data_IF_345987245170
#
_entry.id   IF_345987245170
#
_cell.length_a   1.000
_cell.length_b   1.000
_cell.length_c   1.000
_cell.angle_alpha   90.00
_cell.angle_beta   90.00
_cell.angle_gamma   90.00
#
_symmetry.space_group_name_H-M   'P 1'
#
loop_
_entity.id
_entity.type
_entity.pdbx_description
1 polymer ?
#
# COMPACT_ATOMS: atom_id res chain seq x y z
N UNK A 1 21.80 11.61 -8.21
CA UNK A 1 23.06 11.17 -8.62
C UNK A 1 23.34 12.48 -10.04
N UNK A 2 24.58 12.81 -10.04
CA UNK A 2 24.56 13.83 -10.98
C UNK A 2 25.57 13.12 -12.47
N UNK A 3 25.33 12.94 -13.79
CA UNK A 3 25.59 12.39 -14.98
C UNK A 3 26.63 13.50 -15.77
N UNK A 4 27.99 13.28 -16.25
CA UNK A 4 28.55 14.46 -16.51
C UNK A 4 28.92 13.86 -18.04
N UNK A 5 28.29 15.23 -18.92
CA UNK A 5 28.35 14.52 -20.58
C UNK A 5 29.71 14.88 -20.97
N UNK A 6 29.76 13.96 -21.75
CA UNK A 6 31.11 13.29 -22.37
C UNK A 6 31.98 14.69 -22.63
N UNK A 7 33.08 14.25 -21.66
CA UNK A 7 34.44 15.05 -22.32
C UNK A 7 35.58 14.99 -20.88
N UNK A 8 36.53 14.30 -21.13
CA UNK A 8 37.89 13.22 -20.30
C UNK A 8 38.42 14.45 -19.48
N UNK A 9 38.60 14.24 -18.25
CA UNK A 9 38.82 15.19 -16.97
C UNK A 9 40.66 15.04 -17.56
N UNK A 10 41.27 16.59 -17.99
CA UNK A 10 42.54 16.35 -18.28
C UNK A 10 43.10 17.50 -17.07
N UNK A 11 44.32 17.39 -16.22
CA UNK A 11 43.90 17.86 -15.27
C UNK A 11 44.92 19.57 -14.78
N UNK A 12 44.95 20.17 -15.86
CA UNK A 12 46.08 21.40 -16.09
C UNK A 12 44.58 22.52 -16.74
N UNK A 13 43.38 22.60 -16.53
CA UNK A 13 43.27 24.01 -16.81
C UNK A 13 41.76 24.15 -15.80
N UNK A 14 41.13 25.09 -15.07
CA UNK A 14 40.49 25.46 -14.16
C UNK A 14 39.18 25.24 -14.72
N UNK A 15 38.34 24.29 -15.13
CA UNK A 15 37.09 24.12 -15.95
C UNK A 15 36.14 24.61 -14.88
N UNK A 16 35.20 25.97 -15.22
CA UNK A 16 34.20 26.22 -14.70
C UNK A 16 32.78 24.68 -14.94
N UNK A 17 32.57 24.32 -13.50
CA UNK A 17 31.43 23.71 -13.70
C UNK A 17 30.18 23.74 -13.46
N UNK A 18 29.24 23.27 -14.19
CA UNK A 18 28.01 24.04 -14.24
C UNK A 18 26.89 22.99 -14.60
N UNK A 19 25.28 22.75 -13.72
CA UNK A 19 24.30 22.13 -13.45
C UNK A 19 23.49 22.68 -14.43
N UNK A 20 23.22 21.70 -15.98
CA UNK A 20 22.20 21.97 -16.34
C UNK A 20 20.60 21.07 -15.94
N UNK A 21 19.58 21.98 -15.44
CA UNK A 21 18.54 21.62 -15.47
C UNK A 21 18.19 20.60 -16.68
N UNK A 22 17.07 19.82 -16.69
CA UNK A 22 16.34 19.17 -17.98
C UNK A 22 16.28 19.72 -19.17
N UNK A 23 15.78 21.07 -19.16
CA UNK A 23 15.25 22.42 -20.53
C UNK A 23 16.76 22.83 -21.15
N UNK A 24 18.25 21.69 -20.49
CA UNK A 24 19.65 22.53 -20.96
C UNK A 24 19.61 24.26 -20.66
N UNK A 25 19.07 24.38 -19.60
CA UNK A 25 19.41 26.17 -18.91
C UNK A 25 20.42 25.52 -17.76
N UNK A 26 21.30 26.48 -17.66
CA UNK A 26 22.50 27.01 -16.29
C UNK A 26 21.04 26.68 -15.20
N UNK A 27 21.22 26.00 -14.21
CA UNK A 27 20.93 26.43 -13.07
C UNK A 27 22.16 26.77 -12.06
N UNK A 28 22.07 27.72 -11.44
CA UNK A 28 22.73 28.72 -11.04
C UNK A 28 23.25 28.34 -10.11
N UNK A 29 24.60 27.41 -10.10
CA UNK A 29 25.46 26.86 -8.97
C UNK A 29 26.62 26.33 -9.94
N UNK A 30 27.74 27.20 -10.03
CA UNK A 30 28.81 26.56 -10.54
C UNK A 30 29.65 25.80 -9.33
N UNK A 31 30.42 24.63 -9.71
CA UNK A 31 31.09 24.28 -8.45
C UNK A 31 32.56 25.08 -8.37
N UNK A 32 32.68 25.69 -6.95
CA UNK A 32 34.22 25.92 -6.84
C UNK A 32 35.11 24.97 -6.78
N UNK A 33 36.26 25.52 -7.49
CA UNK A 33 37.56 24.31 -7.60
C UNK A 33 38.24 23.97 -6.64
N UNK A 34 37.42 22.67 -6.56
CA UNK A 34 38.30 21.07 -6.39
C UNK A 34 37.56 20.66 -5.52
N UNK A 35 36.51 19.38 -6.93
CA UNK A 35 35.84 18.43 -5.81
C UNK A 35 36.11 17.86 -5.01
N UNK A 36 35.89 17.56 -3.49
CA UNK A 36 36.36 16.61 -2.81
C UNK A 36 36.57 15.41 -3.12
N UNK A 37 37.71 14.49 -3.60
CA UNK A 37 37.93 13.68 -4.13
C UNK A 37 37.86 12.60 -2.98
N UNK A 38 36.84 11.45 -2.70
CA UNK A 38 36.37 10.41 -2.30
C UNK A 38 36.79 8.96 -2.90
N UNK A 39 37.00 8.16 -2.13
CA UNK A 39 37.53 6.91 -2.52
C UNK A 39 36.24 5.88 -2.92
N UNK A 40 35.12 6.01 -2.74
CA UNK A 40 33.94 5.35 -2.88
C UNK A 40 32.83 6.43 -3.19
N UNK A 41 31.66 6.09 -3.72
CA UNK A 41 30.57 6.22 -3.92
C UNK A 41 29.83 6.38 -2.55
N UNK A 42 29.73 6.00 -1.75
CA UNK A 42 29.54 5.75 -0.28
C UNK A 42 29.79 6.84 0.47
N UNK A 43 30.75 7.02 0.20
CA UNK A 43 31.43 8.45 1.45
C UNK A 43 31.53 9.62 0.75
N UNK A 44 31.39 9.61 -0.52
CA UNK A 44 30.84 11.31 -1.34
C UNK A 44 29.41 10.83 -0.89
N UNK A 45 28.12 10.18 -0.52
CA UNK A 45 26.82 10.77 -0.53
C UNK A 45 26.78 11.16 0.60
N UNK A 46 27.58 10.34 1.56
CA UNK A 46 27.44 10.76 3.07
C UNK A 46 28.00 12.24 3.72
N UNK A 47 29.32 12.41 2.79
CA UNK A 47 29.35 13.71 3.12
C UNK A 47 28.91 14.95 2.48
N UNK A 48 28.60 14.63 1.11
CA UNK A 48 27.44 15.46 0.42
C UNK A 48 26.03 15.55 1.51
N UNK A 49 25.11 14.62 2.11
CA UNK A 49 24.79 14.53 2.79
C UNK A 49 24.67 15.61 4.14
N UNK A 50 25.96 15.42 4.55
CA UNK A 50 26.93 15.99 6.31
C UNK A 50 26.97 17.62 5.47
N UNK A 51 26.36 17.92 4.19
CA UNK A 51 26.61 19.37 3.92
C UNK A 51 25.82 20.19 3.09
N UNK A 52 25.61 21.24 4.04
CA UNK A 52 23.79 22.14 3.89
C UNK A 52 23.84 22.44 2.76
N UNK A 53 24.98 22.87 1.47
CA UNK A 53 25.62 23.49 0.47
C UNK A 53 26.31 22.34 -0.45
N UNK A 54 25.95 21.18 0.19
CA UNK A 54 26.03 20.28 -1.47
C UNK A 54 24.71 19.98 -2.18
N UNK A 55 25.11 20.13 -3.28
CA UNK A 55 24.11 19.85 -4.65
C UNK A 55 23.89 18.57 -5.37
N UNK A 56 24.94 17.83 -4.96
CA UNK A 56 25.05 16.12 -5.76
C UNK A 56 26.32 15.96 -5.33
N UNK A 57 26.59 14.24 -6.33
CA UNK A 57 27.85 13.90 -6.39
C UNK A 57 27.72 13.65 -7.71
N UNK A 58 29.14 13.36 -8.41
CA UNK A 58 29.65 12.81 -10.04
C UNK A 58 30.61 11.76 -9.16
N UNK A 59 30.58 10.43 -9.70
CA UNK A 59 31.02 9.10 -10.20
C UNK A 59 31.90 9.17 -11.52
N UNK A 60 33.09 8.93 -10.68
CA UNK A 60 34.70 9.37 -12.29
C UNK A 60 34.39 8.04 -13.15
N UNK A 61 35.26 7.75 -13.69
CA UNK A 61 36.07 6.73 -14.54
C UNK A 61 36.79 6.02 -13.01
N UNK A 62 37.05 4.98 -12.80
CA UNK A 62 37.52 4.61 -11.07
C UNK A 62 36.64 4.64 -10.16
N UNK A 63 37.03 3.98 -9.16
CA UNK A 63 36.75 4.17 -7.55
C UNK A 63 35.96 5.64 -7.63
N UNK A 64 36.64 6.17 -7.94
CA UNK A 64 36.70 7.94 -7.36
C UNK A 64 35.30 8.73 -7.78
N UNK A 65 34.92 9.61 -6.35
CA UNK A 65 33.98 10.57 -6.28
C UNK A 65 34.65 11.58 -6.39
N UNK A 66 32.94 12.65 -6.74
CA UNK A 66 33.31 14.29 -6.43
C UNK A 66 32.14 14.45 -5.88
N UNK A 67 32.31 15.37 -4.67
CA UNK A 67 31.45 16.15 -3.96
C UNK A 67 31.03 17.56 -4.48
N UNK A 68 30.04 18.06 -4.61
CA UNK A 68 29.70 19.53 -5.67
C UNK A 68 29.07 20.17 -4.52
N UNK A 69 29.00 21.57 -4.51
CA UNK A 69 28.76 22.82 -3.49
C UNK A 69 28.24 23.86 -4.52
N UNK A 70 26.77 24.22 -3.67
CA UNK A 70 26.32 25.43 -3.95
C UNK A 70 27.25 26.40 -4.43
N UNK A 71 27.59 27.10 -5.26
CA UNK A 71 28.03 28.76 -5.09
C UNK A 71 26.71 29.67 -5.59
N UNK A 72 26.61 30.84 -5.50
CA UNK A 72 26.02 32.11 -5.43
C UNK A 72 26.23 32.51 -6.95
N UNK A 73 25.84 32.38 -8.08
CA UNK A 73 26.45 33.38 -9.25
C UNK A 73 25.34 33.64 -9.93
N UNK A 74 24.49 34.57 -10.28
CA UNK A 74 23.51 35.04 -10.90
C UNK A 74 23.98 34.87 -12.56
N UNK A 75 23.47 33.82 -12.97
CA UNK A 75 23.33 33.62 -14.18
C UNK A 75 22.04 32.88 -14.48
N UNK A 76 21.03 33.38 -14.11
CA UNK A 76 19.51 32.99 -14.85
C UNK A 76 19.76 32.99 -16.80
N UNK A 77 19.20 32.07 -17.27
CA UNK A 77 18.94 32.05 -19.05
C UNK A 77 20.29 31.94 -19.79
N UNK A 78 20.83 31.54 -19.18
CA UNK A 78 22.01 30.42 -19.93
C UNK A 78 21.80 29.53 -20.68
N UNK A 79 22.43 29.20 -21.78
CA UNK A 79 21.68 28.18 -22.67
C UNK A 79 23.08 26.77 -22.49
N UNK A 80 23.24 25.36 -21.68
CA UNK A 80 23.94 24.64 -22.09
C UNK A 80 24.65 24.71 -23.44
N UNK A 81 24.87 25.48 -24.23
CA UNK A 81 25.50 25.25 -25.14
C UNK A 81 27.36 24.70 -25.10
N UNK A 82 27.76 23.58 -25.99
CA UNK A 82 29.05 23.49 -25.66
C UNK A 82 30.52 24.53 -25.56
N UNK A 83 30.41 24.99 -24.87
CA UNK A 83 31.64 26.04 -24.55
C UNK A 83 32.74 24.92 -24.46
N UNK A 84 33.84 25.29 -25.40
CA UNK A 84 35.42 24.37 -24.62
C UNK A 84 35.70 24.90 -23.15
N UNK A 85 35.95 24.04 -23.18
CA UNK A 85 36.29 24.23 -21.19
C UNK A 85 35.35 24.37 -20.13
N UNK A 86 33.75 23.89 -20.66
CA UNK A 86 32.85 23.69 -19.26
C UNK A 86 32.72 22.53 -19.56
N UNK A 87 32.16 21.75 -18.22
CA UNK A 87 31.74 20.62 -17.89
C UNK A 87 30.61 20.53 -17.57
N UNK A 88 29.36 20.04 -18.01
CA UNK A 88 27.73 20.11 -17.90
C UNK A 88 27.13 18.98 -16.83
N UNK A 89 26.87 19.10 -16.05
CA UNK A 89 25.70 17.97 -15.22
C UNK A 89 24.47 17.68 -15.31
N UNK A 90 24.03 17.30 -15.50
CA UNK A 90 22.82 16.78 -15.50
C UNK A 90 22.47 16.05 -14.08
N UNK A 91 21.08 16.34 -13.81
CA UNK A 91 20.47 15.51 -12.28
C UNK A 91 20.19 14.54 -12.95
N UNK A 92 20.59 13.70 -12.84
CA UNK A 92 19.65 12.21 -13.13
C UNK A 92 19.11 12.15 -11.80
N UNK A 93 17.87 12.50 -11.72
CA UNK A 93 16.69 12.13 -10.86
C UNK A 93 16.25 10.51 -11.11
N UNK A 94 16.88 9.75 -10.16
CA UNK A 94 16.12 8.36 -10.68
C UNK A 94 15.42 7.42 -9.80
N UNK A 95 14.37 7.33 -10.35
CA UNK A 95 12.92 6.95 -9.67
C UNK A 95 13.00 5.56 -9.42
N UNK A 96 13.67 4.92 -8.11
CA UNK A 96 13.47 3.68 -7.73
C UNK A 96 12.31 3.05 -8.33
N UNK A 97 12.37 1.31 -7.46
CA UNK A 97 10.96 1.02 -7.49
C UNK A 97 10.12 0.79 -8.97
N UNK A 98 10.70 0.48 -9.81
CA UNK A 98 9.75 0.78 -11.15
C UNK A 98 9.08 1.87 -11.26
N UNK A 99 9.64 3.58 -10.85
CA UNK A 99 8.83 4.75 -10.87
C UNK A 99 9.60 5.28 -12.48
N UNK A 100 8.99 6.24 -13.02
CA UNK A 100 9.37 6.63 -14.18
C UNK A 100 9.07 8.11 -13.79
N UNK A 101 10.40 8.84 -13.97
CA UNK A 101 10.54 10.28 -13.78
C UNK A 101 9.23 11.08 -14.87
N UNK A 102 8.96 11.81 -14.75
CA UNK A 102 7.99 12.44 -15.05
C UNK A 102 8.48 13.89 -15.45
N UNK A 103 8.95 14.93 -16.11
CA UNK A 103 9.29 16.19 -16.16
C UNK A 103 8.39 17.09 -15.78
N UNK A 104 7.26 16.94 -16.48
CA UNK A 104 5.93 17.63 -15.97
C UNK A 104 5.64 17.76 -14.87
N UNK A 105 5.73 18.54 -13.77
CA UNK A 105 5.40 18.10 -12.45
C UNK A 105 6.74 17.99 -11.50
N UNK A 106 7.87 17.34 -12.44
CA UNK A 106 9.33 17.25 -11.52
C UNK A 106 9.12 15.48 -10.41
N UNK A 107 8.27 15.08 -10.72
CA UNK A 107 8.23 14.12 -9.62
C UNK A 107 8.36 12.43 -10.59
N UNK A 108 8.45 11.53 -9.60
CA UNK A 108 7.86 10.18 -10.50
C UNK A 108 6.98 9.68 -10.12
N UNK A 109 5.98 9.17 -11.17
CA UNK A 109 5.53 8.10 -11.58
C UNK A 109 5.46 6.98 -11.04
N UNK A 110 4.53 6.64 -9.72
CA UNK A 110 4.90 5.18 -9.23
C UNK A 110 3.86 4.05 -9.68
N UNK A 111 4.61 2.69 -9.34
CA UNK A 111 3.83 1.27 -9.52
C UNK A 111 4.08 0.85 -8.46
N UNK A 112 3.34 -0.55 -8.38
CA UNK A 112 3.46 -1.63 -7.60
C UNK A 112 2.90 -1.05 -6.28
N UNK A 113 2.29 0.27 -5.73
CA UNK A 113 1.64 0.55 -4.05
C UNK A 113 3.02 1.65 -3.44
N UNK A 114 3.99 1.71 -4.30
CA UNK A 114 5.38 2.58 -3.67
C UNK A 114 4.63 4.49 -4.08
N UNK A 115 4.82 4.85 -3.47
CA UNK A 115 4.12 6.87 -3.26
C UNK A 115 5.74 7.56 -2.89
N UNK A 116 4.90 8.91 -3.11
CA UNK A 116 6.07 9.84 -2.83
C UNK A 116 6.68 10.37 -4.20
N UNK A 117 7.82 11.54 -3.66
CA UNK A 117 7.70 12.38 -5.43
C UNK A 117 8.89 11.48 -5.73
N UNK A 118 9.41 10.57 -5.06
CA UNK A 118 10.62 9.42 -5.84
C UNK A 118 10.26 7.93 -5.86
N UNK A 119 9.05 7.55 -5.07
CA UNK A 119 8.62 6.43 -5.17
C UNK A 119 9.15 5.64 -4.33
N UNK A 120 9.73 5.97 -3.36
CA UNK A 120 10.61 5.57 -1.84
C UNK A 120 10.04 5.21 -0.48
N UNK A 121 8.43 4.73 -0.33
CA UNK A 121 8.22 4.80 0.36
C UNK A 121 6.73 3.93 0.03
N UNK A 122 6.24 3.15 0.86
CA UNK A 122 4.84 2.56 0.92
C UNK A 122 3.89 3.48 1.18
N UNK A 123 2.42 3.18 0.65
CA UNK A 123 1.58 3.95 0.97
C UNK A 123 0.58 3.73 2.31
N UNK A 124 0.24 4.79 2.45
CA UNK A 124 -0.28 4.92 3.92
C UNK A 124 -2.04 4.38 3.72
N UNK A 125 -2.52 4.43 2.61
CA UNK A 125 -3.83 4.31 2.69
C UNK A 125 -4.34 4.35 1.28
N UNK A 126 -5.36 3.13 0.55
CA UNK A 126 -5.70 3.71 -1.01
C UNK A 126 -6.14 4.49 -0.85
N UNK A 127 -6.46 5.74 -0.42
CA UNK A 127 -6.60 7.41 -0.59
C UNK A 127 -5.44 8.01 -1.35
N UNK A 128 -4.23 7.82 -0.84
CA UNK A 128 -3.00 8.04 -1.66
C UNK A 128 -2.38 7.61 -2.89
N UNK A 129 -2.95 6.55 -2.71
CA UNK A 129 -2.73 5.79 -4.56
C UNK A 129 -3.36 6.86 -5.52
N UNK A 130 -4.60 7.51 -5.35
CA UNK A 130 -5.22 8.44 -5.93
C UNK A 130 -4.17 9.65 -6.30
N UNK A 131 -3.92 10.24 -5.02
CA UNK A 131 -3.01 11.61 -5.06
C UNK A 131 -2.23 10.94 -5.90
N UNK A 132 -1.04 10.00 -6.05
CA UNK A 132 -0.23 9.30 -7.03
C UNK A 132 -0.31 9.05 -8.08
N UNK A 133 -1.57 9.41 -9.02
CA UNK A 133 -1.88 8.98 -9.87
C UNK A 133 -2.14 7.69 -10.82
N UNK A 134 -2.18 6.67 -9.57
CA UNK A 134 -2.90 5.44 -9.95
C UNK A 134 -4.18 5.03 -10.54
N UNK A 135 -4.27 4.45 -11.46
CA UNK A 135 -5.25 4.20 -12.24
C UNK A 135 -6.69 3.91 -11.73
N UNK A 136 -7.79 4.78 -11.76
CA UNK A 136 -9.23 4.37 -11.26
C UNK A 136 -9.99 3.11 -11.95
N UNK A 137 -11.03 2.41 -11.31
CA UNK A 137 -11.32 1.26 -11.95
C UNK A 137 -10.34 0.27 -12.04
N UNK A 138 -9.87 -0.31 -11.27
CA UNK A 138 -8.60 -0.91 -11.15
C UNK A 138 -8.81 -1.50 -9.65
N UNK A 139 -7.92 -2.70 -9.26
CA UNK A 139 -8.05 -3.04 -8.76
C UNK A 139 -6.23 -2.97 -8.08
N UNK A 140 -5.78 -2.91 -7.23
CA UNK A 140 -4.01 -2.66 -6.89
C UNK A 140 -3.55 -3.44 -5.78
N UNK A 141 -2.82 -4.31 -6.19
CA UNK A 141 -1.85 -5.06 -5.36
C UNK A 141 -1.03 -3.89 -4.41
N UNK A 142 -1.05 -3.80 -3.06
CA UNK A 142 -0.34 -2.97 -2.51
C UNK A 142 0.50 -3.54 -1.10
N UNK A 143 1.49 -2.73 -0.48
CA UNK A 143 2.48 -3.05 0.56
C UNK A 143 1.95 -1.67 1.55
N UNK A 144 1.15 -2.05 2.43
CA UNK A 144 1.22 -0.52 3.47
C UNK A 144 1.99 -0.86 4.47
N UNK A 145 2.36 0.88 4.51
CA UNK A 145 3.17 1.10 6.18
C UNK A 145 2.05 2.36 6.56
N UNK A 146 0.78 1.64 7.37
CA UNK A 146 0.36 2.51 7.62
C UNK A 146 0.88 3.56 9.56
N UNK A 147 0.79 4.70 9.15
CA UNK A 147 0.96 5.45 10.42
C UNK A 147 0.91 4.44 11.37
N UNK A 148 2.12 4.18 12.62
CA UNK A 148 1.94 3.29 13.74
C UNK A 148 1.85 1.65 13.42
N UNK A 149 1.87 1.16 12.52
CA UNK A 149 1.84 0.26 12.33
C UNK A 149 3.92 -0.36 12.54
N UNK A 150 4.35 -1.11 13.25
CA UNK A 150 5.64 -1.34 13.60
C UNK A 150 6.26 -1.81 11.99
N UNK A 151 5.61 -2.52 11.03
CA UNK A 151 5.73 -3.32 9.92
C UNK A 151 5.02 -3.34 8.87
N UNK A 152 5.57 -3.14 7.53
CA UNK A 152 4.44 -2.69 6.09
C UNK A 152 3.86 -4.52 6.14
N UNK A 153 3.01 -4.32 5.60
CA UNK A 153 1.94 -5.73 5.36
C UNK A 153 1.34 -5.52 3.75
N UNK A 154 0.82 -7.08 3.29
CA UNK A 154 0.54 -6.91 1.77
C UNK A 154 -1.27 -6.34 2.29
N UNK A 155 -1.57 -5.63 1.02
CA UNK A 155 -3.28 -5.48 0.84
C UNK A 155 -3.55 -5.13 -0.31
N UNK A 156 -4.76 -5.23 -0.01
CA UNK A 156 -5.69 -4.71 -2.13
C UNK A 156 -6.29 -3.49 -2.00
N UNK A 157 -6.35 -2.45 -2.94
CA UNK A 157 -7.21 -1.35 -3.13
C UNK A 157 -7.82 -1.32 -4.39
N UNK A 158 -9.12 -0.90 -3.90
CA UNK A 158 -10.12 -0.83 -5.32
C UNK A 158 -10.28 0.65 -5.81
N UNK A 159 -9.40 1.54 -6.40
CA UNK A 159 -9.85 2.56 -6.56
C UNK A 159 -10.83 2.95 -7.63
N UNK A 160 -12.22 3.28 -7.01
CA UNK A 160 -13.33 3.40 -7.64
C UNK A 160 -13.22 4.66 -8.74
N UNK A 161 -12.98 5.65 -7.93
CA UNK A 161 -12.90 7.05 -8.63
C UNK A 161 -11.91 8.21 -7.88
N UNK A 162 -11.80 9.51 -8.47
CA UNK A 162 -10.60 10.07 -8.10
C UNK A 162 -11.63 11.09 -6.09
N UNK A 163 -12.47 10.21 -6.25
CA UNK A 163 -13.52 10.08 -4.30
C UNK A 163 -13.48 9.22 -3.88
N UNK A 164 -13.76 8.02 -3.97
CA UNK A 164 -14.05 6.71 -3.88
C UNK A 164 -12.96 5.50 -3.83
N UNK A 165 -12.62 4.95 -2.79
CA UNK A 165 -11.78 3.71 -2.75
C UNK A 165 -12.15 3.12 -1.79
N UNK A 166 -11.77 1.89 -2.28
CA UNK A 166 -11.78 0.26 -0.73
C UNK A 166 -10.25 0.36 -0.28
N UNK A 167 -10.97 0.03 1.08
CA UNK A 167 -9.84 -0.80 1.10
C UNK A 167 -9.90 -2.56 1.66
N UNK A 168 -9.43 -3.74 0.61
CA UNK A 168 -10.31 -5.09 1.04
C UNK A 168 -9.57 -6.13 1.83
N UNK A 169 -10.38 -6.03 3.02
CA UNK A 169 -10.12 -7.06 4.41
C UNK A 169 -10.20 -8.52 3.97
N UNK A 170 -11.23 -8.95 3.44
CA UNK A 170 -11.29 -10.17 2.74
C UNK A 170 -12.19 -10.10 1.24
N UNK A 171 -11.66 -10.96 0.45
CA UNK A 171 -11.69 -11.08 -0.83
C UNK A 171 -12.15 -12.76 -1.08
N UNK A 172 -12.96 -13.58 -1.27
CA UNK A 172 -13.34 -14.71 -2.17
C UNK A 172 -14.21 -15.45 -2.72
N UNK A 173 -14.08 -15.88 -3.95
CA UNK A 173 -14.89 -16.80 -4.84
C UNK A 173 -14.79 -18.33 -4.41
N UNK A 174 -14.81 -18.62 -2.96
CA UNK A 174 -15.47 -19.81 -2.41
C UNK A 174 -13.83 -20.73 -2.63
N UNK A 175 -12.76 -20.13 -3.07
CA UNK A 175 -11.73 -21.36 -2.98
C UNK A 175 -10.81 -20.80 -1.68
N UNK A 176 -10.76 -19.77 -0.61
CA UNK A 176 -10.18 -19.33 0.42
C UNK A 176 -10.08 -20.13 1.60
N UNK A 177 -9.15 -21.47 1.70
CA UNK A 177 -8.96 -22.28 3.43
C UNK A 177 -8.69 -22.31 4.25
N UNK A 178 -9.40 -20.93 4.54
CA UNK A 178 -9.21 -20.92 6.31
C UNK A 178 -9.31 -21.55 6.92
N UNK A 179 -10.60 -23.14 6.47
CA UNK A 179 -10.42 -24.17 7.34
C UNK A 179 -9.02 -24.95 8.14
N UNK A 180 -7.82 -24.81 7.06
CA UNK A 180 -6.60 -25.00 7.37
C UNK A 180 -5.36 -24.06 7.64
N UNK A 181 -5.95 -22.53 8.24
CA UNK A 181 -5.27 -21.82 8.96
C UNK A 181 -5.46 -21.88 9.91
N UNK A 182 -4.25 -21.83 11.17
CA UNK A 182 -4.14 -21.54 11.96
C UNK A 182 -5.01 -19.96 12.67
N UNK A 183 -4.74 -19.53 14.27
CA UNK A 183 -4.64 -18.36 14.59
C UNK A 183 -3.60 -17.67 14.57
N UNK A 184 -2.33 -18.21 14.63
CA UNK A 184 -1.47 -17.20 14.25
C UNK A 184 -1.47 -16.88 12.40
N UNK A 185 -2.27 -17.84 11.40
CA UNK A 185 -2.24 -17.64 10.27
C UNK A 185 -3.55 -16.32 9.80
N UNK A 186 -4.45 -16.62 10.71
CA UNK A 186 -5.70 -15.28 10.88
C UNK A 186 -5.38 -13.47 11.21
N UNK A 187 -4.22 -14.06 12.32
CA UNK A 187 -3.66 -12.45 12.67
C UNK A 187 -2.53 -12.06 11.62
N UNK A 188 -1.61 -12.70 10.58
CA UNK A 188 -1.10 -12.35 9.71
C UNK A 188 -1.56 -12.18 8.62
N UNK A 189 -2.67 -12.61 8.22
CA UNK A 189 -3.44 -12.60 7.02
C UNK A 189 -2.78 -13.63 5.66
N UNK A 190 -3.44 -14.10 4.79
CA UNK A 190 -3.12 -14.80 3.52
C UNK A 190 -3.70 -14.74 2.79
N UNK A 191 -3.23 -15.11 1.29
CA UNK A 191 -3.12 -15.04 0.57
C UNK A 191 -3.25 -16.37 -0.87
N UNK A 192 -4.55 -16.71 -0.85
CA UNK A 192 -4.38 -17.77 -1.45
C UNK A 192 -4.27 -17.51 -3.10
N UNK A 193 -4.78 -16.85 -3.52
CA UNK A 193 -4.81 -16.00 -4.93
C UNK A 193 -4.85 -14.54 -4.23
N UNK A 194 -5.08 -13.86 -6.68
CA UNK A 194 -5.63 -12.49 -6.16
C UNK A 194 -7.08 -12.18 -6.25
N UNK A 195 -7.81 -13.46 -5.40
CA UNK A 195 -9.50 -13.18 -5.51
C UNK A 195 -9.43 -13.93 -4.31
N UNK A 196 -8.87 -14.67 -3.51
CA UNK A 196 -8.70 -15.17 -2.40
C UNK A 196 -7.93 -15.08 -1.39
N UNK A 197 -8.37 -13.73 -0.46
CA UNK A 197 -7.44 -13.54 -0.10
C UNK A 197 -7.70 -13.18 1.65
N UNK A 198 -7.16 -12.91 2.94
CA UNK A 198 -7.63 -12.26 3.67
C UNK A 198 -6.55 -11.61 4.73
N UNK A 199 -7.11 -10.30 5.21
CA UNK A 199 -5.34 -9.03 5.20
C UNK A 199 -5.10 -9.33 6.60
N UNK A 200 -5.72 -10.33 7.51
CA UNK A 200 -5.03 -10.46 9.15
C UNK A 200 -5.93 -9.40 9.88
N UNK A 201 -5.94 -10.16 11.15
CA UNK A 201 -6.47 -9.43 11.83
C UNK A 201 -5.20 -7.87 12.13
N UNK A 202 -4.10 -8.52 12.66
CA UNK A 202 -3.29 -7.19 12.93
C UNK A 202 -3.22 -5.92 11.59
N UNK A 203 -3.42 -6.20 10.43
CA UNK A 203 -3.41 -5.53 9.51
C UNK A 203 -4.74 -4.95 9.69
N UNK A 204 -5.94 -5.46 9.99
CA UNK A 204 -7.69 -4.96 9.95
C UNK A 204 -7.28 -4.23 11.08
N UNK A 205 -6.52 -4.47 11.99
CA UNK A 205 -6.46 -3.46 13.57
C UNK A 205 -5.86 -2.25 13.03
N UNK A 206 -4.44 -2.43 12.43
CA UNK A 206 -3.95 -1.46 12.58
C UNK A 206 -4.58 -0.21 11.39
N UNK A 207 -4.80 -0.74 10.47
CA UNK A 207 -6.21 0.35 9.50
C UNK A 207 -7.11 0.57 9.95
N UNK A 208 -7.79 0.12 11.07
CA UNK A 208 -8.75 0.52 12.12
C UNK A 208 -8.34 1.46 12.98
N UNK A 209 -7.05 1.58 13.67
CA UNK A 209 -6.28 2.47 14.98
C UNK A 209 -6.20 3.83 13.39
N UNK A 210 -5.73 3.70 12.15
CA UNK A 210 -5.27 4.81 11.38
C UNK A 210 -6.57 5.23 11.11
N UNK A 211 -7.85 5.23 11.73
CA UNK A 211 -9.23 5.86 11.65
C UNK A 211 -10.15 5.43 9.88
N UNK A 212 -9.35 4.32 9.80
CA UNK A 212 -10.99 3.22 8.70
C UNK A 212 -11.55 2.29 9.55
N UNK A 213 -12.94 3.34 10.02
CA UNK A 213 -13.69 2.84 11.24
C UNK A 213 -15.10 2.33 10.28
N UNK A 214 -15.54 2.26 9.20
CA UNK A 214 -16.77 1.43 8.28
C UNK A 214 -16.36 0.55 7.59
N UNK A 215 -16.97 -0.18 7.88
CA UNK A 215 -16.85 -1.82 6.93
C UNK A 215 -18.27 -1.74 6.17
N UNK A 216 -17.59 -2.58 5.13
CA UNK A 216 -19.12 -3.25 4.03
C UNK A 216 -18.75 -4.08 3.80
N UNK A 217 -19.60 -5.97 3.93
CA UNK A 217 -19.49 -6.37 3.82
C UNK A 217 -20.87 -6.75 2.64
N UNK A 218 -20.36 -7.21 1.29
CA UNK A 218 -21.12 -7.50 0.54
C UNK A 218 -21.16 -9.18 -0.32
N UNK A 219 -21.87 -9.11 -1.25
CA UNK A 219 -22.25 -10.52 -1.23
C UNK A 219 -22.66 -10.44 -3.04
N UNK A 220 -21.79 -11.21 -3.80
CA UNK A 220 -22.23 -11.00 -5.36
C UNK A 220 -23.10 -12.24 -5.63
N UNK A 221 -23.98 -12.21 -6.69
CA UNK A 221 -24.83 -12.88 -6.81
C UNK A 221 -24.55 -13.14 -8.54
N UNK A 222 -24.62 -14.46 -9.16
CA UNK A 222 -25.05 -14.78 -10.87
C UNK A 222 -26.37 -15.33 -10.41
N UNK A 223 -27.51 -15.00 -11.02
CA UNK A 223 -28.72 -14.88 -11.47
C UNK A 223 -29.30 -14.99 -12.91
N UNK A 224 -29.08 -14.62 -13.98
CA UNK A 224 -28.60 -14.25 -14.90
C UNK A 224 -28.05 -12.58 -14.98
N UNK A 225 -28.06 -11.99 -13.56
CA UNK A 225 -27.40 -10.58 -13.44
C UNK A 225 -26.60 -10.50 -12.54
N UNK A 226 -25.63 -9.66 -12.42
CA UNK A 226 -24.62 -9.26 -11.26
C UNK A 226 -25.60 -8.46 -10.39
N UNK A 227 -25.24 -8.90 -9.14
CA UNK A 227 -26.22 -8.21 -8.24
C UNK A 227 -25.40 -7.98 -6.91
N UNK A 228 -25.02 -7.09 -6.27
CA UNK A 228 -24.48 -6.67 -5.50
C UNK A 228 -25.39 -6.14 -4.02
N UNK A 229 -25.60 -7.54 -2.94
CA UNK A 229 -26.32 -7.23 -1.52
C UNK A 229 -25.40 -7.40 -0.64
N UNK A 230 -25.19 -6.47 0.44
CA UNK A 230 -24.28 -5.94 1.00
C UNK A 230 -25.17 -5.34 2.81
N UNK A 231 -24.42 -4.94 3.54
CA UNK A 231 -24.74 -4.29 4.87
C UNK A 231 -23.45 -3.50 4.89
N UNK A 232 -23.53 -2.25 5.26
CA UNK A 232 -22.22 -1.44 5.58
C UNK A 232 -23.02 -0.79 7.83
N UNK A 233 -21.85 -0.89 8.04
CA UNK A 233 -21.26 -1.29 9.52
C UNK A 233 -20.47 0.27 10.07
N UNK A 234 -21.06 0.89 10.85
CA UNK A 234 -20.57 2.41 10.92
C UNK A 234 -20.12 2.41 12.37
N UNK A 235 -18.85 2.87 12.81
CA UNK A 235 -17.81 2.84 13.58
C UNK A 235 -17.44 1.78 13.69
N UNK A 236 -17.36 0.30 13.12
CA UNK A 236 -16.40 -0.28 13.52
C UNK A 236 -15.11 -0.20 14.35
N UNK A 237 -15.17 -1.57 15.26
CA UNK A 237 -13.96 -0.93 16.06
C UNK A 237 -13.51 -2.89 15.83
N UNK A 238 -12.20 -3.22 15.74
CA UNK A 238 -11.45 -4.23 16.31
C UNK A 238 -10.54 -4.44 17.52
N UNK A 239 -10.53 -4.98 18.54
CA UNK A 239 -9.76 -4.81 19.51
C UNK A 239 -8.11 -6.06 19.46
N UNK A 240 -7.43 -5.39 20.25
CA UNK A 240 -6.37 -6.34 19.90
C UNK A 240 -6.32 -8.37 20.66
N UNK A 241 -5.03 -8.48 20.32
CA UNK A 241 -5.06 -10.14 20.56
C UNK A 241 -5.18 -10.07 22.12
N UNK A 242 -5.18 -9.30 23.10
CA UNK A 242 -5.65 -8.91 24.59
C UNK A 242 -7.21 -9.74 24.95
N UNK A 243 -7.99 -9.18 24.29
CA UNK A 243 -9.47 -9.15 23.81
C UNK A 243 -9.52 -9.63 22.66
N UNK A 244 -8.99 -11.27 22.74
CA UNK A 244 -8.82 -11.70 21.46
C UNK A 244 -9.86 -11.42 20.00
N UNK A 245 -9.47 -10.08 19.40
CA UNK A 245 -9.43 -9.47 18.29
C UNK A 245 -11.00 -9.40 18.22
N UNK A 246 -11.75 -8.81 19.33
CA UNK A 246 -13.29 -8.68 19.55
C UNK A 246 -13.71 -7.31 18.65
N UNK A 247 -15.02 -7.85 18.08
CA UNK A 247 -15.29 -6.53 16.96
C UNK A 247 -16.30 -6.08 17.69
N UNK A 248 -16.77 -4.98 17.36
CA UNK A 248 -17.98 -4.28 17.92
C UNK A 248 -18.18 -3.07 16.60
N UNK A 249 -19.41 -2.65 16.65
CA UNK A 249 -20.18 -1.34 15.76
C UNK A 249 -21.14 -0.72 16.39
N UNK A 250 -21.56 0.61 15.82
CA UNK A 250 -22.53 1.13 16.85
C UNK A 250 -23.44 1.19 15.68
N UNK A 251 -23.86 1.10 14.45
CA UNK A 251 -25.33 0.74 14.06
C UNK A 251 -24.85 0.23 12.98
N UNK A 252 -25.61 -0.73 12.07
CA UNK A 252 -25.61 -0.84 10.54
C UNK A 252 -26.69 -0.43 9.89
N UNK A 253 -26.36 -0.30 8.29
CA UNK A 253 -27.12 -0.16 7.47
C UNK A 253 -27.55 -0.97 6.30
N UNK A 254 -28.58 -1.75 6.16
CA UNK A 254 -28.70 -2.34 4.85
C UNK A 254 -29.59 -1.58 3.62
N UNK A 255 -28.40 -1.76 2.74
CA UNK A 255 -28.30 -1.49 1.38
C UNK A 255 -29.29 -1.77 0.06
N UNK A 256 -29.79 -2.71 0.14
CA UNK A 256 -30.69 -3.43 -0.32
C UNK A 256 -32.38 -3.38 0.24
N UNK A 257 -33.21 -3.29 -0.67
CA UNK A 257 -34.60 -3.52 -0.24
C UNK A 257 -35.24 -4.65 -0.22
N UNK A 258 -34.57 -5.68 -0.30
CA UNK A 258 -34.08 -7.36 -0.11
C UNK A 258 -34.51 -8.28 0.89
N UNK A 259 -34.71 -9.43 0.86
CA UNK A 259 -34.14 -10.25 2.22
C UNK A 259 -32.65 -10.57 3.24
N UNK A 260 -31.95 -10.12 2.19
CA UNK A 260 -30.51 -10.23 2.82
C UNK A 260 -30.53 -9.67 4.39
N UNK A 261 -30.08 -10.84 4.45
CA UNK A 261 -29.56 -10.46 6.14
C UNK A 261 -28.63 -9.80 6.70
N UNK A 262 -28.62 -9.57 8.27
CA UNK A 262 -27.28 -8.98 8.71
C UNK A 262 -26.51 -9.76 9.33
N UNK A 263 -25.11 -10.13 8.62
CA UNK A 263 -24.46 -10.97 8.90
C UNK A 263 -23.55 -10.91 10.17
N UNK A 264 -23.32 -9.61 10.58
CA UNK A 264 -22.48 -9.36 11.73
C UNK A 264 -23.16 -8.74 12.84
N UNK A 265 -23.98 -8.35 12.65
CA UNK A 265 -25.10 -8.31 13.75
C UNK A 265 -25.60 -9.10 14.86
N UNK A 266 -25.70 -10.74 14.56
CA UNK A 266 -25.73 -11.33 15.60
C UNK A 266 -24.64 -11.85 15.96
N UNK A 267 -23.69 -11.64 15.69
CA UNK A 267 -22.36 -12.03 16.54
C UNK A 267 -21.42 -10.79 16.79
N UNK A 268 -21.76 -9.78 16.97
CA UNK A 268 -21.49 -8.53 17.14
C UNK A 268 -20.90 -9.02 18.59
N UNK A 269 -19.80 -8.34 19.07
CA UNK A 269 -18.91 -8.92 20.69
C UNK A 269 -18.60 -10.28 20.73
N UNK A 270 -18.83 -11.10 19.45
CA UNK A 270 -17.86 -12.24 19.26
C UNK A 270 -16.44 -12.05 19.37
N UNK A 271 -15.65 -13.06 20.08
CA UNK A 271 -14.48 -12.79 19.90
C UNK A 271 -13.99 -14.04 18.59
N UNK A 272 -12.41 -13.83 18.26
CA UNK A 272 -12.39 -14.35 17.09
C UNK A 272 -11.98 -15.94 17.18
N UNK A 273 -12.03 -17.03 16.62
CA UNK A 273 -12.02 -18.48 17.33
C UNK A 273 -11.79 -18.89 15.92
N UNK A 274 -10.76 -19.94 15.72
CA UNK A 274 -10.33 -21.07 15.19
C UNK A 274 -9.85 -22.01 15.37
N UNK A 275 -9.94 -23.45 14.69
CA UNK A 275 -9.70 -24.59 14.80
C UNK A 275 -8.84 -24.75 16.00
N UNK A 276 -7.49 -24.18 15.78
CA UNK A 276 -6.56 -24.65 17.60
C UNK A 276 -6.80 -23.42 18.26
N UNK A 277 -7.76 -22.28 18.51
CA UNK A 277 -7.95 -21.37 19.60
C UNK A 277 -9.32 -21.12 19.28
N UNK A 278 -9.96 -21.96 20.64
CA UNK A 278 -11.59 -21.87 20.75
C UNK A 278 -11.52 -20.58 22.04
N UNK A 279 -12.53 -19.66 21.18
CA UNK A 279 -12.78 -18.29 22.14
C UNK A 279 -14.25 -18.48 22.14
N UNK A 280 -14.90 -19.46 21.45
CA UNK A 280 -16.56 -19.03 21.30
C UNK A 280 -17.09 -18.77 22.79
N UNK A 281 -18.68 -19.11 22.62
CA UNK A 281 -19.21 -19.06 23.85
C UNK A 281 -20.17 -20.81 24.38
N UNK A 282 -19.28 -21.73 23.36
CA UNK A 282 -20.19 -23.31 23.63
C UNK A 282 -19.01 -23.64 24.05
N UNK A 283 -19.39 -24.44 25.67
CA UNK A 283 -18.79 -24.99 26.30
C UNK A 283 -18.32 -27.04 25.21
N UNK A 284 -17.39 -27.32 24.97
CA UNK A 284 -17.38 -28.31 24.72
C UNK A 284 -16.97 -28.94 23.41
N UNK A 285 -17.50 -27.69 22.71
CA UNK A 285 -16.94 -27.92 21.06
C UNK A 285 -17.15 -26.14 20.92
N UNK A 286 -15.60 -26.48 19.59
CA UNK A 286 -15.06 -25.69 19.29
C UNK A 286 -16.04 -25.43 17.60
N UNK A 287 -16.53 -24.21 18.14
CA UNK A 287 -17.26 -23.84 16.44
C UNK A 287 -16.62 -23.30 15.52
N UNK A 288 -15.40 -23.13 15.26
CA UNK A 288 -14.37 -22.58 14.31
C UNK A 288 -14.26 -23.89 13.71
N UNK A 289 -13.93 -24.75 13.86
CA UNK A 289 -14.02 -26.64 13.62
C UNK A 289 -15.22 -27.18 12.97
N UNK A 290 -16.11 -26.74 13.69
CA UNK A 290 -17.63 -26.75 13.05
C UNK A 290 -17.72 -26.19 11.92
N UNK A 291 -17.64 -25.00 11.62
CA UNK A 291 -17.70 -24.38 10.54
C UNK A 291 -16.68 -23.78 9.97
N UNK A 292 -15.61 -24.86 9.41
CA UNK A 292 -14.80 -24.89 8.61
C UNK A 292 -14.08 -23.74 8.36
N UNK A 293 -14.13 -22.76 9.57
CA UNK A 293 -13.01 -21.14 8.94
C UNK A 293 -13.09 -20.84 10.42
N UNK A 294 -12.26 -19.68 10.28
CA UNK A 294 -11.49 -18.88 11.87
C UNK A 294 -12.77 -17.60 11.39
N UNK A 295 -13.44 -17.50 12.19
CA UNK A 295 -14.63 -16.28 12.30
C UNK A 295 -14.49 -15.76 13.48
N UNK A 296 -15.34 -14.72 13.96
CA UNK A 296 -15.71 -14.08 15.22
C UNK A 296 -17.24 -14.86 14.97
N UNK A 297 -17.65 -15.93 16.40
CA UNK A 297 -18.48 -17.19 16.05
C UNK A 297 -18.60 -16.86 17.63
N UNK A 298 -20.07 -16.97 17.87
CA UNK A 298 -20.79 -17.35 19.60
C UNK A 298 -20.90 -18.39 19.83
N UNK A 299 -22.01 -19.07 18.74
CA UNK A 299 -22.20 -20.57 18.66
C UNK A 299 -22.17 -20.92 17.27
N UNK A 300 -22.27 -22.76 17.49
CA UNK A 300 -21.91 -23.48 16.30
C UNK A 300 -23.21 -23.23 15.04
N UNK A 301 -24.07 -23.04 15.57
CA UNK A 301 -25.54 -22.47 14.74
C UNK A 301 -25.19 -20.99 13.93
N UNK A 302 -24.37 -20.20 14.37
CA UNK A 302 -24.22 -18.69 13.39
C UNK A 302 -24.46 -19.13 12.07
N UNK A 303 -24.89 -18.28 11.80
CA UNK A 303 -25.63 -18.16 10.45
C UNK A 303 -24.40 -17.03 9.43
N UNK A 304 -23.41 -16.45 10.11
CA UNK A 304 -22.22 -16.07 9.73
C UNK A 304 -21.02 -16.48 9.60
N UNK A 305 -20.51 -16.74 8.21
CA UNK A 305 -19.53 -17.48 7.78
C UNK A 305 -18.92 -16.86 6.84
N UNK A 306 -18.64 -15.30 6.32
CA UNK A 306 -18.22 -15.70 5.00
C UNK A 306 -16.59 -15.97 4.59
N UNK A 307 -15.83 -16.49 5.31
CA UNK A 307 -14.37 -17.38 5.51
C UNK A 307 -14.78 -18.77 5.30
N UNK A 308 -15.82 -19.47 4.97
CA UNK A 308 -15.92 -20.77 5.23
C UNK A 308 -15.85 -21.28 3.84
N UNK A 309 -15.53 -22.37 3.62
CA UNK A 309 -15.59 -23.21 2.16
C UNK A 309 -17.00 -23.08 1.39
N UNK A 310 -17.11 -23.59 0.37
CA UNK A 310 -18.14 -23.47 -0.45
C UNK A 310 -19.61 -24.35 0.19
N UNK A 311 -19.44 -25.18 0.84
CA UNK A 311 -20.15 -26.36 1.58
C UNK A 311 -20.64 -25.58 2.93
N UNK A 312 -19.50 -25.05 3.77
CA UNK A 312 -19.95 -24.48 5.01
C UNK A 312 -20.33 -22.83 4.94
N UNK A 313 -20.01 -22.00 4.44
CA UNK A 313 -20.23 -20.55 3.95
C UNK A 313 -21.98 -20.66 4.67
N UNK A 314 -21.69 -19.69 5.41
CA UNK A 314 -23.41 -18.86 5.68
C UNK A 314 -23.08 -17.68 5.52
N UNK A 315 -24.61 -16.97 5.62
CA UNK A 315 -25.39 -15.32 5.56
C UNK A 315 -25.82 -15.27 6.01
N UNK A 316 -26.34 -15.00 7.16
CA UNK A 316 -27.71 -14.38 7.49
C UNK A 316 -29.02 -13.99 6.53
N UNK A 317 -30.00 -14.91 6.81
CA UNK A 317 -30.96 -14.69 5.93
C UNK A 317 -30.78 -15.73 4.66
N UNK A 318 -29.96 -17.15 4.79
CA UNK A 318 -29.58 -17.44 3.36
C UNK A 318 -29.47 -18.96 3.21
N UNK A 319 -30.41 -19.51 2.04
CA UNK A 319 -30.27 -21.13 1.72
C UNK A 319 -29.22 -21.00 0.84
N UNK A 320 -27.78 -21.57 0.98
CA UNK A 320 -27.27 -21.77 -0.34
C UNK A 320 -27.34 -22.83 -1.34
N UNK A 321 -28.22 -23.82 -0.78
CA UNK A 321 -28.66 -25.23 -1.37
C UNK A 321 -29.54 -24.36 -3.22
N UNK A 322 -29.42 -23.26 -3.47
CA UNK A 322 -29.69 -22.82 -4.95
C UNK A 322 -28.76 -22.41 -5.65
N UNK A 323 -26.99 -22.55 -4.72
CA UNK A 323 -25.94 -22.24 -6.33
C UNK A 323 -25.70 -20.68 -6.86
N UNK A 324 -25.95 -19.51 -6.17
CA UNK A 324 -26.19 -18.78 -7.14
C UNK A 324 -25.22 -17.00 -6.52
N UNK A 325 -24.37 -17.60 -6.12
CA UNK A 325 -22.92 -16.92 -5.69
C UNK A 325 -21.81 -16.96 -6.34
N UNK A 326 -21.08 -16.00 -6.59
CA UNK A 326 -19.76 -15.99 -6.95
C UNK A 326 -18.49 -15.87 -6.42
N UNK A 327 -19.14 -14.47 -5.32
CA UNK A 327 -17.82 -13.28 -4.66
C UNK A 327 -18.51 -12.94 -3.33
N UNK A 328 -17.68 -13.20 -2.38
CA UNK A 328 -18.08 -12.43 -0.52
C UNK A 328 -16.79 -11.05 -0.59
N UNK A 329 -17.24 -10.06 -0.17
CA UNK A 329 -16.56 -9.05 0.12
C UNK A 329 -16.44 -8.43 0.90
N UNK A 330 -15.37 -8.04 2.21
CA UNK A 330 -15.34 -7.34 3.27
C UNK A 330 -14.57 -6.38 3.40
N UNK A 331 -14.47 -4.86 3.27
CA UNK A 331 -13.78 -3.69 2.81
C UNK A 331 -13.96 -2.73 3.39
N UNK A 332 -13.01 -1.91 4.30
CA UNK A 332 -13.31 -0.97 4.55
C UNK A 332 -13.73 0.38 3.49
N UNK A 333 -14.94 0.97 3.90
CA UNK A 333 -15.04 2.08 3.00
C UNK A 333 -14.59 3.14 3.27
N UNK A 334 -14.18 4.12 2.63
CA UNK A 334 -13.43 5.42 2.22
C UNK A 334 -14.37 6.28 3.28
N UNK A 335 -13.82 7.11 4.64
CA UNK A 335 -14.77 8.23 5.42
C UNK A 335 -15.41 9.13 3.86
#
# INVERSE_FOLDING_TARGET
MLRASSSLISSTSLSRQYICNLDNRVQSRCAHLLPKQYSSLAQCVTACLANSSCIGVTRAAGSKCYVHDACALNVSNVACTKANNVTFYTSSVSCPNGGVWVTVGQKCQCSGGWVGDLCTRYTSSCAELVKYGYLTGHEHDVTFQVTNSSNPFKGKCNLISSTAQNTYILKTIGRLHSNCRTWSDHVKGFWDNSFDFWIGLESMRALNKAGLNHVRLDTCFVNGTYEIRGYKYFNFSIDGADKNYTFSFRSSSKLTNDSYGDCLGPVMGAQFSTWDMDNDEVDGQNCATAQEAGWWVKACNSTCNPMGSWSTRKMDGFNLQNGLYYEVIMYFVSP
#
